data_IF_814584252381
#
_entry.id   IF_814584252381
#
_cell.length_a   1.000
_cell.length_b   1.000
_cell.length_c   1.000
_cell.angle_alpha   90.00
_cell.angle_beta   90.00
_cell.angle_gamma   90.00
#
_symmetry.space_group_name_H-M   'P 1'
#
loop_
_entity.id
_entity.type
_entity.pdbx_description
1 polymer ?
#
# COMPACT_ATOMS: atom_id res chain seq x y z
N UNK A 1 -2.07 5.19 -15.79
CA UNK A 1 -1.67 4.05 -14.80
C UNK A 1 -0.76 3.32 -14.01
N UNK A 2 -0.73 3.18 -12.71
CA UNK A 2 1.22 3.10 -12.59
C UNK A 2 0.53 1.78 -12.10
N UNK A 3 1.04 0.59 -12.30
CA UNK A 3 0.98 -0.90 -11.63
C UNK A 3 1.98 -1.55 -10.68
N UNK A 4 1.98 -1.68 -9.51
CA UNK A 4 2.58 -2.39 -7.96
C UNK A 4 2.31 -3.46 -8.45
N UNK A 5 3.40 -4.35 -8.09
CA UNK A 5 3.07 -5.28 -7.28
C UNK A 5 3.19 -5.94 -5.69
N UNK A 6 1.93 -6.40 -5.59
CA UNK A 6 1.93 -6.83 -4.30
C UNK A 6 2.79 -8.22 -3.54
N UNK A 7 4.02 -8.05 -3.10
CA UNK A 7 4.81 -9.63 -2.90
C UNK A 7 5.72 -9.02 -1.94
N UNK A 8 6.63 -10.41 -1.53
CA UNK A 8 7.86 -10.00 -0.95
C UNK A 8 9.02 -11.12 -1.69
N UNK A 9 8.72 -11.56 -2.41
CA UNK A 9 9.55 -12.83 -3.15
C UNK A 9 10.20 -11.88 -4.26
N UNK A 10 11.69 -12.29 -4.10
CA UNK A 10 12.41 -11.46 -5.00
C UNK A 10 12.75 -12.01 -6.46
N UNK A 11 12.40 -13.21 -7.12
CA UNK A 11 12.41 -13.84 -7.85
C UNK A 11 11.45 -13.04 -8.63
N UNK A 12 9.84 -13.17 -8.18
CA UNK A 12 8.65 -12.34 -8.60
C UNK A 12 9.05 -11.31 -8.97
N UNK A 13 9.50 -9.98 -7.85
CA UNK A 13 9.83 -8.84 -8.27
C UNK A 13 11.33 -8.85 -9.21
N UNK A 14 12.21 -9.50 -9.41
CA UNK A 14 13.38 -9.33 -10.49
C UNK A 14 12.44 -9.41 -12.21
N UNK A 15 11.58 -10.64 -12.19
CA UNK A 15 11.07 -10.88 -13.25
C UNK A 15 9.92 -9.58 -13.52
N UNK A 16 8.95 -9.35 -12.56
CA UNK A 16 8.14 -8.04 -12.94
C UNK A 16 9.14 -6.63 -13.34
N UNK A 17 10.11 -6.59 -12.84
CA UNK A 17 11.20 -5.09 -12.82
C UNK A 17 11.57 -5.39 -14.26
N UNK A 18 12.12 -6.89 -14.69
CA UNK A 18 12.73 -6.86 -16.42
C UNK A 18 11.48 -6.57 -17.47
N UNK A 19 10.48 -6.54 -17.17
CA UNK A 19 8.93 -6.20 -18.35
C UNK A 19 8.78 -4.72 -18.72
N UNK A 20 9.45 -3.79 -17.63
CA UNK A 20 9.70 -1.99 -17.51
C UNK A 20 8.72 -1.65 -17.65
N UNK A 21 7.47 -2.13 -16.98
CA UNK A 21 6.22 -1.45 -16.11
C UNK A 21 6.07 -1.14 -15.18
N UNK A 22 6.60 -2.13 -14.24
CA UNK A 22 6.57 -1.84 -12.77
C UNK A 22 6.85 -0.96 -11.97
N UNK A 23 5.89 0.08 -11.45
CA UNK A 23 6.01 1.54 -10.96
C UNK A 23 6.34 1.43 -9.68
N UNK A 24 6.15 0.11 -8.51
CA UNK A 24 6.51 -0.08 -7.19
C UNK A 24 6.07 -1.68 -6.87
N UNK A 25 6.53 -1.37 -5.36
CA UNK A 25 6.21 -3.14 -5.09
C UNK A 25 5.68 -2.63 -3.26
N UNK A 26 4.49 -3.04 -3.36
CA UNK A 26 3.92 -3.40 -1.60
C UNK A 26 4.64 -4.59 -1.15
N UNK A 27 4.84 -4.48 0.18
CA UNK A 27 5.24 -5.53 1.05
C UNK A 27 4.65 -5.55 2.56
N UNK A 28 4.39 -6.69 3.01
CA UNK A 28 4.18 -6.78 4.43
C UNK A 28 4.50 -8.22 5.44
N UNK A 29 4.74 -8.04 6.68
CA UNK A 29 5.51 -9.02 7.49
C UNK A 29 4.96 -10.57 6.79
N UNK A 30 3.30 -10.43 6.81
CA UNK A 30 2.72 -12.02 6.26
C UNK A 30 2.88 -12.44 4.77
N UNK A 31 3.57 -11.13 3.97
CA UNK A 31 3.62 -12.15 2.71
C UNK A 31 5.38 -12.26 2.83
N UNK A 32 6.20 -11.57 3.46
CA UNK A 32 7.50 -12.06 3.75
C UNK A 32 7.69 -13.34 4.76
N UNK A 33 7.01 -13.26 5.35
CA UNK A 33 6.82 -15.14 5.93
C UNK A 33 6.71 -15.66 5.16
N UNK A 34 5.71 -15.79 3.83
CA UNK A 34 5.06 -17.04 3.14
C UNK A 34 6.22 -17.22 2.44
N UNK A 35 7.54 -16.43 2.40
CA UNK A 35 9.14 -16.77 1.63
C UNK A 35 9.78 -17.66 2.39
N UNK A 36 9.32 -18.07 3.75
CA UNK A 36 10.53 -18.44 4.63
C UNK A 36 11.56 -17.63 5.47
N UNK A 37 10.76 -16.08 5.17
CA UNK A 37 11.90 -15.38 5.63
C UNK A 37 11.60 -15.22 7.30
N UNK A 38 12.78 -14.71 8.15
CA UNK A 38 12.63 -14.54 9.35
C UNK A 38 12.49 -12.90 9.52
N UNK A 39 11.71 -12.88 10.47
CA UNK A 39 11.29 -11.41 10.92
C UNK A 39 13.01 -10.73 11.38
N UNK A 40 13.79 -11.00 11.76
CA UNK A 40 15.18 -10.24 12.27
C UNK A 40 15.66 -10.21 10.94
N UNK A 41 15.45 -10.68 9.80
CA UNK A 41 15.80 -10.28 8.27
C UNK A 41 15.04 -9.31 7.62
N UNK A 42 14.25 -8.95 7.94
CA UNK A 42 13.00 -8.20 7.42
C UNK A 42 13.74 -6.91 6.92
N UNK A 43 14.44 -6.24 7.60
CA UNK A 43 14.66 -4.90 7.32
C UNK A 43 16.15 -5.02 6.23
N UNK A 44 16.88 -6.42 5.91
CA UNK A 44 18.14 -6.32 4.78
C UNK A 44 16.75 -6.87 3.62
N UNK A 45 15.75 -7.91 4.13
CA UNK A 45 14.95 -8.04 2.63
C UNK A 45 14.52 -6.79 2.10
N UNK A 46 13.99 -5.34 2.86
CA UNK A 46 13.45 -4.67 2.13
C UNK A 46 14.58 -4.16 1.60
N UNK A 47 15.90 -3.69 1.74
CA UNK A 47 16.77 -2.83 1.23
C UNK A 47 17.01 -4.14 -0.29
N UNK A 48 17.05 -5.44 -0.48
CA UNK A 48 17.23 -5.74 -1.20
C UNK A 48 16.42 -5.74 -2.33
N UNK A 49 15.32 -5.16 -2.09
CA UNK A 49 13.61 -4.79 -2.75
C UNK A 49 14.45 -3.59 -2.93
N UNK A 50 14.29 -2.79 -2.77
CA UNK A 50 15.05 -1.70 -2.54
C UNK A 50 15.84 -1.03 -3.88
N UNK A 51 16.47 -2.16 -3.97
CA UNK A 51 18.10 -2.13 -4.78
C UNK A 51 17.44 -2.64 -6.32
N UNK A 52 16.07 -3.72 -6.28
CA UNK A 52 15.80 -4.03 -7.76
C UNK A 52 14.65 -3.06 -8.38
N UNK A 53 13.94 -1.85 -7.52
CA UNK A 53 12.77 -1.60 -7.90
C UNK A 53 13.27 -0.17 -7.61
N UNK A 54 12.98 0.64 -8.92
CA UNK A 54 13.63 2.04 -9.16
C UNK A 54 12.42 2.83 -8.38
N UNK A 55 11.33 2.25 -8.57
CA UNK A 55 9.78 3.31 -7.36
C UNK A 55 10.00 2.76 -6.30
N UNK A 56 8.68 3.61 -5.39
CA UNK A 56 8.40 3.45 -4.11
C UNK A 56 8.10 2.23 -3.82
N UNK A 57 8.90 1.45 -2.43
CA UNK A 57 8.59 0.40 -2.10
C UNK A 57 8.05 0.33 -0.55
N UNK A 58 6.65 0.21 -0.46
CA UNK A 58 5.78 -0.06 0.78
C UNK A 58 6.14 -1.34 1.58
N UNK A 59 6.49 -0.75 3.03
CA UNK A 59 7.43 -1.68 4.15
C UNK A 59 6.57 -1.26 4.88
N UNK A 60 5.82 -2.55 5.90
CA UNK A 60 4.92 -1.92 6.81
C UNK A 60 5.13 -2.19 8.17
N UNK A 61 4.95 -1.29 9.27
CA UNK A 61 4.89 -1.05 10.37
C UNK A 61 4.73 -2.59 11.15
N UNK A 62 3.98 -3.19 11.92
CA UNK A 62 3.66 -3.99 12.64
C UNK A 62 3.23 -3.01 14.45
N UNK A 63 3.83 -2.37 14.30
CA UNK A 63 3.46 -1.29 15.77
C UNK A 63 2.29 -1.03 15.60
N UNK A 64 1.41 -0.64 17.22
CA UNK A 64 0.19 -0.75 17.53
C UNK A 64 0.05 0.96 17.88
N UNK A 65 1.29 1.23 18.56
CA UNK A 65 1.19 2.49 19.49
C UNK A 65 1.66 3.25 18.52
N UNK A 66 1.20 4.85 18.69
CA UNK A 66 1.64 5.75 18.12
C UNK A 66 3.40 5.87 18.23
N UNK A 67 3.28 5.86 19.06
CA UNK A 67 5.18 6.55 19.52
C UNK A 67 5.87 5.00 18.64
N UNK A 68 5.32 3.79 18.80
CA UNK A 68 5.96 2.53 18.21
C UNK A 68 5.93 2.64 16.77
N UNK A 69 4.76 3.22 16.33
CA UNK A 69 4.71 3.15 15.01
C UNK A 69 6.09 4.47 14.08
N UNK A 70 5.72 5.63 14.90
CA UNK A 70 7.18 7.03 14.49
C UNK A 70 8.17 5.95 14.22
N UNK A 71 8.65 5.58 15.59
CA UNK A 71 10.22 4.67 15.90
C UNK A 71 10.38 4.21 14.65
N UNK A 72 9.47 2.92 14.70
CA UNK A 72 8.89 1.84 13.22
C UNK A 72 9.52 2.79 12.09
N UNK A 73 8.49 3.76 11.74
CA UNK A 73 8.98 4.37 10.64
C UNK A 73 10.02 4.98 10.25
N UNK A 74 10.75 5.68 11.28
CA UNK A 74 11.67 6.14 10.88
C UNK A 74 13.15 4.99 11.17
N UNK A 75 12.99 4.08 11.02
CA UNK A 75 14.04 2.96 10.85
C UNK A 75 13.85 2.52 9.79
N UNK A 76 12.37 2.02 9.17
CA UNK A 76 12.26 1.73 7.71
C UNK A 76 12.51 2.60 6.76
N UNK A 77 12.22 4.18 6.99
CA UNK A 77 12.44 5.28 5.66
C UNK A 77 14.03 5.19 5.80
N UNK A 78 15.06 4.94 7.05
CA UNK A 78 16.46 4.64 6.98
C UNK A 78 17.06 4.01 5.97
N UNK A 79 16.16 2.98 5.73
CA UNK A 79 16.72 1.89 4.94
C UNK A 79 17.19 1.68 3.53
N UNK A 80 16.40 2.79 2.89
CA UNK A 80 16.62 3.58 1.42
C UNK A 80 15.66 4.48 1.01
N UNK A 81 16.00 5.51 0.15
CA UNK A 81 15.35 6.63 -0.41
C UNK A 81 14.16 6.72 -0.44
N UNK A 82 13.61 5.00 -1.23
CA UNK A 82 12.63 4.82 -2.14
C UNK A 82 11.57 4.15 -1.56
N UNK A 83 11.93 3.63 -0.08
CA UNK A 83 10.88 2.85 0.78
C UNK A 83 9.97 4.28 1.48
N UNK A 84 8.78 3.69 1.32
CA UNK A 84 7.20 4.64 1.99
C UNK A 84 6.97 3.48 3.10
N UNK A 85 6.55 4.01 4.37
CA UNK A 85 6.51 3.45 5.46
C UNK A 85 4.82 2.96 5.28
N UNK A 86 4.71 1.88 5.40
CA UNK A 86 2.94 1.69 5.36
C UNK A 86 3.14 1.54 6.99
N UNK A 87 1.39 1.95 6.83
CA UNK A 87 0.71 2.07 7.62
C UNK A 87 -0.51 1.60 8.25
N UNK A 88 -1.24 0.80 8.48
CA UNK A 88 -2.67 0.53 9.36
C UNK A 88 -3.37 2.01 9.22
N UNK A 89 -4.30 1.96 9.01
CA UNK A 89 -5.75 3.12 8.87
C UNK A 89 -6.93 3.22 10.00
N UNK A 90 -5.69 3.37 11.94
CA UNK A 90 -6.20 3.32 12.85
C UNK A 90 -6.32 4.54 13.27
N UNK A 91 -6.33 5.20 14.39
CA UNK A 91 -6.23 6.60 15.24
C UNK A 91 -5.17 6.98 15.89
N UNK A 92 -4.34 5.24 16.17
CA UNK A 92 -2.92 5.34 16.26
C UNK A 92 -2.05 5.68 15.18
N UNK A 93 -2.51 5.29 13.63
CA UNK A 93 -2.00 4.95 12.91
C UNK A 93 -1.78 7.06 11.93
N UNK A 94 -3.02 7.11 12.48
CA UNK A 94 -3.22 8.61 11.63
C UNK A 94 -2.46 9.54 12.22
N UNK A 95 -2.17 9.37 13.42
CA UNK A 95 -1.55 10.48 14.32
C UNK A 95 -0.27 10.07 14.39
N UNK A 96 0.27 8.76 14.28
CA UNK A 96 1.90 8.96 13.34
C UNK A 96 1.89 9.39 12.45
N UNK A 97 1.18 8.95 11.55
CA UNK A 97 1.72 9.28 9.68
C UNK A 97 1.46 11.17 9.56
N UNK A 98 0.65 11.59 10.45
CA UNK A 98 1.34 13.38 10.83
C UNK A 98 2.31 13.36 11.55
N UNK A 99 2.84 12.68 12.23
CA UNK A 99 4.49 13.05 12.26
C UNK A 99 5.45 13.00 11.77
N UNK A 100 5.42 11.62 11.40
CA UNK A 100 5.70 11.11 9.99
C UNK A 100 5.57 11.70 8.63
N UNK A 101 5.17 12.66 8.55
CA UNK A 101 4.72 13.19 7.06
C UNK A 101 5.51 14.50 7.32
N UNK A 102 5.52 15.27 8.77
CA UNK A 102 5.95 16.39 8.82
C UNK A 102 7.76 16.44 8.70
N UNK A 103 8.03 15.32 9.14
CA UNK A 103 9.61 14.63 9.12
C UNK A 103 9.95 15.04 7.19
N UNK A 104 9.13 14.73 6.52
CA UNK A 104 9.12 14.30 5.31
C UNK A 104 9.44 13.05 4.74
N UNK A 105 9.08 12.23 5.79
CA UNK A 105 8.60 10.54 4.96
C UNK A 105 7.27 10.49 4.82
N UNK A 106 8.12 9.83 3.63
CA UNK A 106 6.31 9.01 2.53
C UNK A 106 5.92 8.05 3.47
N UNK A 107 4.45 7.70 3.74
CA UNK A 107 3.85 7.23 4.23
C UNK A 107 2.43 6.49 3.42
N UNK A 108 2.26 5.24 3.62
CA UNK A 108 1.13 4.32 2.73
C UNK A 108 0.39 4.16 3.60
N UNK A 109 -0.95 5.01 3.93
CA UNK A 109 -1.97 4.40 4.67
C UNK A 109 -2.60 3.23 3.98
N UNK A 110 -2.81 2.23 4.63
CA UNK A 110 -3.19 1.14 3.83
C UNK A 110 -4.64 0.50 4.91
N UNK A 111 -4.82 0.04 4.62
CA UNK A 111 -6.45 -1.05 5.71
C UNK A 111 -7.38 0.24 5.24
N UNK A 112 -7.50 0.36 4.49
CA UNK A 112 -8.61 1.70 4.04
C UNK A 112 -9.90 1.04 3.37
N UNK A 113 -11.07 1.39 4.18
CA UNK A 113 -12.45 0.51 3.84
C UNK A 113 -13.34 1.74 3.49
N UNK A 114 -12.97 3.12 3.70
CA UNK A 114 -14.07 4.10 3.18
C UNK A 114 -13.82 5.49 3.02
N UNK A 115 -14.69 6.22 2.16
CA UNK A 115 -14.05 7.68 2.13
C UNK A 115 -13.82 8.30 2.77
N UNK A 116 -14.74 8.77 4.22
CA UNK A 116 -14.11 9.36 5.26
C UNK A 116 -12.81 8.52 5.71
N UNK A 117 -12.34 7.31 5.84
CA UNK A 117 -10.91 6.96 6.38
C UNK A 117 -10.11 7.41 5.04
N UNK A 118 -10.15 7.18 3.86
CA UNK A 118 -9.52 8.02 2.62
C UNK A 118 -9.14 9.57 3.09
N UNK A 119 -10.07 10.53 3.30
CA UNK A 119 -9.56 12.03 3.64
C UNK A 119 -8.94 12.05 4.53
N UNK A 120 -9.25 11.58 5.91
CA UNK A 120 -8.58 11.48 7.23
C UNK A 120 -6.86 11.03 6.97
N UNK A 121 -6.72 10.01 5.94
CA UNK A 121 -5.16 9.54 5.72
C UNK A 121 -4.66 11.17 5.02
N UNK A 122 -5.36 11.18 3.92
CA UNK A 122 -5.13 12.35 3.04
C UNK A 122 -4.40 13.46 4.22
N UNK A 123 -5.63 13.90 4.87
CA UNK A 123 -5.38 14.74 5.79
C UNK A 123 -4.39 14.92 7.10
N UNK A 124 -3.97 13.79 7.01
CA UNK A 124 -2.99 13.33 8.19
C UNK A 124 -1.18 13.28 7.56
N UNK A 125 -1.53 13.94 6.10
CA UNK A 125 0.00 13.64 5.19
C UNK A 125 0.30 12.24 4.12
N UNK A 126 -1.13 11.43 4.20
CA UNK A 126 0.15 9.99 3.56
C UNK A 126 -0.22 10.36 2.05
N UNK A 127 0.91 10.57 1.91
CA UNK A 127 1.67 10.27 0.03
C UNK A 127 1.02 9.56 -0.32
N UNK A 128 0.32 7.73 -0.12
CA UNK A 128 -0.18 7.18 -0.81
C UNK A 128 -1.57 6.63 -0.03
N UNK A 129 -2.50 6.02 -0.44
CA UNK A 129 -3.51 5.86 0.31
C UNK A 129 -4.11 4.44 -0.17
N UNK A 130 -4.06 2.87 -0.22
CA UNK A 130 -4.79 1.95 0.24
C UNK A 130 -5.68 1.15 0.09
N UNK A 131 -7.15 1.75 -0.71
CA UNK A 131 -8.09 1.38 -0.45
C UNK A 131 -8.21 -0.58 -0.52
N UNK A 132 -8.83 -1.62 0.14
CA UNK A 132 -8.92 -2.67 0.30
C UNK A 132 -10.25 -3.56 -0.72
N UNK A 133 -9.94 -3.39 -1.92
CA UNK A 133 -11.19 -3.15 -3.08
C UNK A 133 -11.53 -4.77 -2.91
N UNK A 134 -10.61 -5.84 -3.15
CA UNK A 134 -11.24 -7.59 -2.98
C UNK A 134 -11.76 -7.41 -1.34
N UNK A 135 -12.01 -6.53 -0.50
CA UNK A 135 -12.45 -6.95 0.70
C UNK A 135 -13.85 -6.88 0.86
N UNK A 136 -14.43 -5.89 0.10
CA UNK A 136 -15.75 -5.55 -0.24
C UNK A 136 -15.97 -6.41 -1.18
N UNK A 137 -15.57 -7.13 -2.34
CA UNK A 137 -16.05 -8.52 -2.87
C UNK A 137 -16.67 -9.67 -1.99
N UNK A 138 -15.73 -9.69 -0.59
CA UNK A 138 -15.64 -10.99 0.46
C UNK A 138 -17.14 -10.51 0.79
N UNK A 139 -17.42 -9.31 1.01
CA UNK A 139 -19.00 -9.43 2.14
C UNK A 139 -20.29 -9.07 0.89
N UNK A 140 -20.58 -9.36 -0.48
CA UNK A 140 -20.74 -9.14 -1.39
C UNK A 140 -21.20 -7.42 -1.52
N UNK A 141 -19.80 -6.91 -1.14
CA UNK A 141 -20.26 -5.12 -1.84
C UNK A 141 -19.53 -4.97 -2.75
N UNK A 142 -20.33 -3.79 -3.84
CA UNK A 142 -19.48 -3.42 -4.89
C UNK A 142 -17.93 -2.11 -4.76
N UNK A 143 -16.71 -3.44 -4.48
CA UNK A 143 -15.39 -2.84 -4.29
C UNK A 143 -14.45 -1.87 -5.03
N UNK A 144 -15.38 -1.55 -6.69
CA UNK A 144 -15.06 -0.83 -7.08
C UNK A 144 -15.86 0.42 -7.47
N UNK A 145 -16.92 0.50 -7.33
CA UNK A 145 -17.61 1.93 -6.89
C UNK A 145 -17.27 2.32 -5.47
N UNK A 146 -16.53 1.46 -4.39
CA UNK A 146 -16.19 1.99 -3.21
C UNK A 146 -14.74 2.69 -3.99
N UNK A 147 -13.94 2.07 -4.47
CA UNK A 147 -12.82 3.17 -5.13
C UNK A 147 -12.80 4.14 -5.83
N UNK A 148 -14.20 4.12 -6.77
CA UNK A 148 -14.45 5.14 -7.19
C UNK A 148 -14.81 6.64 -6.74
N UNK A 149 -15.61 6.24 -5.72
CA UNK A 149 -15.90 7.01 -4.53
C UNK A 149 -14.88 7.73 -3.93
N UNK A 150 -13.85 7.02 -3.55
CA UNK A 150 -12.63 7.29 -2.50
C UNK A 150 -11.35 7.91 -3.53
N UNK A 151 -11.22 7.65 -4.97
CA UNK A 151 -11.07 8.19 -5.73
C UNK A 151 -11.36 9.92 -6.20
N UNK A 152 -13.02 9.98 -6.16
CA UNK A 152 -13.41 10.70 -6.67
C UNK A 152 -13.43 12.14 -5.05
N UNK A 153 -13.62 11.32 -3.98
CA UNK A 153 -13.68 12.47 -3.07
C UNK A 153 -12.28 13.13 -2.79
N UNK A 154 -10.73 12.55 -2.72
CA UNK A 154 -9.62 12.70 -2.75
C UNK A 154 -9.32 13.62 -3.88
N UNK A 155 -9.35 13.72 -4.74
CA UNK A 155 -9.43 14.15 -5.88
C UNK A 155 -10.26 15.69 -5.66
N UNK A 156 -11.28 15.54 -5.14
CA UNK A 156 -11.66 17.01 -5.17
C UNK A 156 -11.30 18.07 -4.13
N UNK A 157 -10.30 17.43 -2.52
CA UNK A 157 -10.17 18.43 -1.86
C UNK A 157 -8.33 18.53 -2.40
N UNK A 158 -8.48 19.88 -2.38
CA UNK A 158 -6.53 20.35 -1.99
C UNK A 158 -5.88 19.99 -0.19
N UNK A 159 -5.19 18.93 -0.17
CA UNK A 159 -4.88 18.40 0.96
C UNK A 159 -3.36 19.55 0.96
N UNK A 160 -2.62 19.86 -0.10
CA UNK A 160 -1.64 20.53 0.44
C UNK A 160 0.01 20.11 -0.12
N UNK A 161 -0.66 18.71 -0.54
CA UNK A 161 0.50 17.96 -1.10
C UNK A 161 -0.16 17.14 -1.91
N UNK A 162 0.56 15.84 -2.44
CA UNK A 162 0.33 15.08 -3.68
C UNK A 162 -0.19 13.71 -2.73
N UNK A 163 -1.21 13.19 -3.39
CA UNK A 163 -2.04 11.94 -2.79
C UNK A 163 -2.15 10.96 -3.96
N UNK A 164 -1.96 9.83 -3.79
CA UNK A 164 -2.06 8.74 -4.79
C UNK A 164 -2.42 7.41 -4.58
N UNK A 165 -3.57 6.88 -5.14
CA UNK A 165 -4.48 5.39 -4.60
C UNK A 165 -3.99 5.08 -5.37
N UNK A 166 -3.46 4.03 -3.99
CA UNK A 166 -2.65 2.04 -5.09
C UNK A 166 -4.34 1.18 -4.49
N UNK A 167 -5.12 0.61 -5.80
CA UNK A 167 -5.62 -0.19 -5.16
C UNK A 167 -5.23 -1.21 -4.75
N UNK A 168 -5.89 -1.86 -3.86
CA UNK A 168 -4.91 -2.81 -2.84
C UNK A 168 -6.03 -4.19 -2.72
N UNK A 169 -5.18 -5.55 -2.34
CA UNK A 169 -6.13 -6.42 -2.48
C UNK A 169 -7.19 -6.83 -3.52
N UNK A 170 -6.24 -6.30 -4.85
CA UNK A 170 -7.09 -6.16 -6.32
C UNK A 170 -7.28 -8.70 -6.43
N UNK A 171 -8.08 -8.55 -6.49
CA UNK A 171 -8.25 -10.04 -6.80
C UNK A 171 -9.07 -10.36 -8.47
N UNK A 172 -8.67 -11.55 -8.67
CA UNK A 172 -9.32 -12.23 -9.64
C UNK A 172 -10.53 -12.22 -10.18
N UNK A 173 -11.66 -12.31 -9.29
CA UNK A 173 -12.88 -11.85 -9.08
C UNK A 173 -13.06 -10.62 -9.20
N UNK A 174 -12.57 -9.51 -9.28
CA UNK A 174 -12.63 -8.02 -9.84
C UNK A 174 -12.33 -8.03 -10.78
N UNK A 175 -12.01 -8.90 -11.81
CA UNK A 175 -11.86 -8.66 -13.00
C UNK A 175 -12.77 -9.32 -13.89
N UNK A 176 -13.56 -10.43 -13.17
CA UNK A 176 -14.68 -10.99 -13.64
C UNK A 176 -15.92 -10.10 -13.27
N UNK A 177 -15.72 -9.17 -12.28
CA UNK A 177 -17.17 -8.16 -12.11
C UNK A 177 -16.99 -6.97 -13.11
N UNK A 178 -15.81 -6.54 -13.83
CA UNK A 178 -15.78 -5.55 -14.35
C UNK A 178 -15.72 -6.31 -15.63
N UNK A 179 -15.46 -7.04 -15.86
CA UNK A 179 -15.46 -7.85 -17.23
C UNK A 179 -16.37 -9.28 -17.33
N UNK A 180 -17.58 -8.72 -17.20
CA UNK A 180 -18.58 -9.87 -17.65
C UNK A 180 -18.46 -10.67 -18.32
N UNK A 181 -18.30 -10.15 -19.59
CA UNK A 181 -17.49 -11.42 -20.81
C UNK A 181 -17.16 -12.25 -20.71
N UNK A 182 -15.99 -12.08 -20.15
CA UNK A 182 -15.03 -12.53 -19.57
C UNK A 182 -15.02 -13.68 -18.74
N UNK A 183 -15.75 -13.22 -17.51
CA UNK A 183 -16.09 -14.41 -16.71
C UNK A 183 -16.78 -15.41 -16.91
N UNK A 184 -17.32 -15.90 -18.22
CA UNK A 184 -17.85 -16.90 -19.16
C UNK A 184 -17.03 -17.46 -19.57
N UNK A 185 -15.85 -17.41 -19.87
CA UNK A 185 -13.99 -17.85 -20.04
C UNK A 185 -12.97 -18.23 -19.26
N UNK A 186 -13.56 -17.93 -18.03
CA UNK A 186 -12.30 -18.65 -16.95
C UNK A 186 -13.48 -19.80 -15.70
N UNK A 187 -14.64 -19.67 -15.91
CA UNK A 187 -15.47 -20.74 -14.83
C UNK A 187 -15.75 -21.97 -15.95
#
# INVERSE_FOLDING_TARGET
>A
MKFFLDTADLDEIEEAASWGVLAGVTTNPTLYARTGGKLDDFHNHIKRICEIVDGPVSAESVAMTRDEIIRDGRELAALADNVVVKIPTMVEGLAATKALSEEGIPVNMTLCFSVPQAIMAARAGARYISPFVGRFDDIAEDGISQLADVVAAVNNYDFGHDVEIIAASVRLSLIHISEPTRHAQIS
#
